data_IF_718633481357
#
_entry.id   IF_718633481357
#
_cell.length_a   1.000
_cell.length_b   1.000
_cell.length_c   1.000
_cell.angle_alpha   90.00
_cell.angle_beta   90.00
_cell.angle_gamma   90.00
#
_symmetry.space_group_name_H-M   'P 1'
#
loop_
_entity.id
_entity.type
_entity.pdbx_description
1 polymer ?
#
# COMPACT_ATOMS: atom_id res chain seq x y z
N UNK A 1 20.47 -29.28 -8.31
CA UNK A 1 20.89 -28.04 -8.52
C UNK A 1 20.13 -26.94 -9.52
N UNK A 2 19.32 -26.57 -9.01
CA UNK A 2 18.55 -25.30 -9.70
C UNK A 2 18.23 -24.30 -8.56
N UNK A 3 18.92 -23.66 -7.86
CA UNK A 3 19.41 -22.75 -7.68
C UNK A 3 18.06 -21.69 -7.02
N UNK A 4 17.59 -21.84 -5.68
CA UNK A 4 17.26 -20.68 -4.70
C UNK A 4 17.09 -19.15 -5.33
N UNK A 5 16.65 -18.52 -5.32
CA UNK A 5 16.27 -17.42 -5.56
C UNK A 5 15.22 -16.61 -6.83
N UNK A 6 14.14 -16.65 -6.20
CA UNK A 6 12.57 -16.06 -7.11
C UNK A 6 12.54 -15.35 -6.22
N UNK A 7 13.29 -14.95 -4.88
CA UNK A 7 12.64 -13.90 -3.81
C UNK A 7 13.23 -12.02 -3.86
N UNK A 8 13.84 -12.00 -4.82
CA UNK A 8 14.20 -10.53 -5.60
C UNK A 8 14.30 -10.26 -6.93
N UNK A 9 12.82 -10.20 -7.33
CA UNK A 9 11.81 -9.97 -8.41
C UNK A 9 10.87 -9.06 -7.57
N UNK A 10 11.07 -7.57 -8.13
CA UNK A 10 10.39 -6.71 -7.61
C UNK A 10 9.15 -6.82 -7.60
N UNK A 11 8.39 -6.91 -6.78
CA UNK A 11 6.77 -6.93 -6.72
C UNK A 11 6.13 -5.86 -7.86
N UNK A 12 6.93 -5.19 -8.12
CA UNK A 12 6.50 -4.12 -9.26
C UNK A 12 8.08 -4.03 -10.17
N UNK A 13 7.68 -4.86 -11.69
CA UNK A 13 7.13 -4.19 -12.84
C UNK A 13 6.19 -4.89 -14.13
N UNK A 14 4.62 -4.77 -14.13
CA UNK A 14 4.61 -4.78 -15.32
C UNK A 14 3.46 -4.09 -15.61
N UNK A 15 4.08 -2.39 -15.98
CA UNK A 15 3.48 -1.24 -15.93
C UNK A 15 2.34 -1.22 -16.81
N UNK A 16 2.14 -2.06 -17.75
CA UNK A 16 0.66 -2.07 -18.86
C UNK A 16 0.01 -2.64 -18.76
N UNK A 17 0.29 -4.10 -18.61
CA UNK A 17 -0.75 -5.02 -18.19
C UNK A 17 -1.52 -4.60 -17.11
N UNK A 18 -1.29 -4.24 -15.99
CA UNK A 18 -1.59 -3.86 -14.65
C UNK A 18 -2.21 -2.92 -14.22
N UNK A 19 -1.53 -1.71 -15.33
CA UNK A 19 -2.07 -0.31 -15.38
C UNK A 19 -3.49 0.11 -16.02
N UNK A 20 -3.61 -0.94 -17.15
CA UNK A 20 -5.37 -1.58 -17.93
C UNK A 20 -6.41 -2.06 -16.84
N UNK A 21 -5.51 -2.82 -15.91
CA UNK A 21 -6.70 -3.06 -15.06
C UNK A 21 -7.06 -2.46 -14.26
N UNK A 22 -5.91 -1.30 -13.46
CA UNK A 22 -6.31 -0.53 -12.32
C UNK A 22 -7.41 0.81 -13.33
N UNK A 23 -7.10 1.00 -14.10
CA UNK A 23 -7.81 1.88 -15.42
C UNK A 23 -9.16 1.18 -15.56
N UNK A 24 -9.48 0.00 -15.50
CA UNK A 24 -11.00 -0.38 -15.65
C UNK A 24 -11.59 -0.80 -13.95
N UNK A 25 -10.91 -0.50 -13.24
CA UNK A 25 -11.47 -0.55 -11.83
C UNK A 25 -12.39 1.31 -11.75
N UNK A 26 -13.48 0.74 -11.32
CA UNK A 26 -14.42 2.24 -11.21
C UNK A 26 -13.24 3.06 -9.86
N UNK A 27 -13.66 4.35 -9.84
CA UNK A 27 -12.68 5.22 -9.23
C UNK A 27 -13.42 4.95 -7.80
N UNK A 28 -14.37 4.83 -7.04
CA UNK A 28 -15.46 4.34 -6.42
C UNK A 28 -14.60 3.17 -5.70
N UNK A 29 -14.37 1.94 -6.11
CA UNK A 29 -13.45 0.68 -6.17
C UNK A 29 -12.12 1.15 -5.58
N UNK A 30 -11.48 1.89 -6.55
CA UNK A 30 -10.12 2.70 -5.89
C UNK A 30 -10.48 3.42 -4.86
N UNK A 31 -11.40 4.41 -4.25
CA UNK A 31 -11.31 5.17 -3.31
C UNK A 31 -11.65 4.09 -1.99
N UNK A 32 -12.23 3.03 -2.25
CA UNK A 32 -12.37 1.63 -1.25
C UNK A 32 -11.33 0.84 -0.86
N UNK A 33 -10.53 0.83 -2.16
CA UNK A 33 -9.23 0.47 -1.81
C UNK A 33 -8.48 1.41 -0.90
N UNK A 34 -8.02 2.67 -1.26
CA UNK A 34 -7.45 3.49 -0.53
C UNK A 34 -7.58 3.94 1.02
N UNK A 35 -9.62 4.06 1.21
CA UNK A 35 -9.69 3.82 2.62
C UNK A 35 -9.46 2.43 3.24
N UNK A 36 -9.26 1.46 2.75
CA UNK A 36 -9.00 0.30 3.38
C UNK A 36 -7.41 0.25 3.68
N UNK A 37 -7.08 0.54 2.69
CA UNK A 37 -4.90 0.58 2.83
C UNK A 37 -4.64 1.57 3.88
N UNK A 38 -5.44 2.54 4.04
CA UNK A 38 -5.24 3.46 5.42
C UNK A 38 -5.86 3.67 6.55
N UNK A 39 -7.04 2.27 6.40
CA UNK A 39 -7.46 2.15 7.85
C UNK A 39 -6.65 0.77 8.81
N UNK A 40 -5.84 -0.12 7.92
CA UNK A 40 -4.98 -0.74 8.14
C UNK A 40 -3.44 -0.36 8.49
N UNK A 41 -3.38 1.17 8.04
CA UNK A 41 -1.95 1.52 8.30
C UNK A 41 -1.97 2.21 9.54
N UNK A 42 -0.94 2.93 10.26
CA UNK A 42 -0.83 3.16 11.87
C UNK A 42 -0.12 4.03 11.74
N UNK A 43 0.16 5.11 12.68
CA UNK A 43 1.49 6.25 12.85
C UNK A 43 2.59 5.24 12.93
N UNK A 44 2.84 4.04 13.56
CA UNK A 44 3.91 3.40 13.50
C UNK A 44 4.07 2.50 12.38
N UNK A 45 5.28 2.43 11.79
CA UNK A 45 6.02 1.65 10.44
C UNK A 45 5.26 0.42 10.64
N UNK A 46 4.69 -0.15 9.71
CA UNK A 46 4.50 -1.42 9.16
C UNK A 46 4.53 -1.86 7.84
N UNK A 47 4.61 -3.14 7.73
CA UNK A 47 5.34 -3.96 6.18
C UNK A 47 4.10 -3.76 5.77
N UNK A 48 4.61 -3.11 3.91
CA UNK A 48 3.56 -3.21 2.95
C UNK A 48 2.91 -4.33 2.64
N UNK A 49 3.92 -5.45 2.67
CA UNK A 49 3.01 -6.78 2.62
C UNK A 49 1.82 -7.29 3.41
N UNK A 50 2.07 -6.49 4.56
CA UNK A 50 1.36 -7.30 5.64
C UNK A 50 0.06 -6.35 5.52
N UNK A 51 0.16 -5.27 5.40
CA UNK A 51 -0.82 -3.58 5.28
C UNK A 51 -1.82 -4.46 3.86
N UNK A 52 -0.87 -4.36 2.77
CA UNK A 52 -1.85 -5.53 1.53
C UNK A 52 -2.63 -6.72 1.63
N UNK A 53 -1.64 -7.44 2.30
CA UNK A 53 -2.28 -8.98 2.36
C UNK A 53 -3.47 -8.74 3.19
N UNK A 54 -3.66 -7.98 4.52
CA UNK A 54 -4.92 -7.90 5.17
C UNK A 54 -5.73 -7.15 4.71
N UNK A 55 -5.86 -6.14 3.71
CA UNK A 55 -6.33 -5.59 2.77
C UNK A 55 -7.00 -6.31 1.75
N UNK A 56 -6.74 -7.28 1.18
CA UNK A 56 -7.31 -8.35 0.29
C UNK A 56 -8.05 -9.59 1.19
N UNK A 57 -7.68 -9.78 2.27
CA UNK A 57 -8.10 -11.09 3.39
C UNK A 57 -9.92 -9.98 3.80
N UNK A 58 -9.67 -9.11 3.58
CA UNK A 58 -10.95 -8.20 3.75
C UNK A 58 -12.46 -8.21 2.96
N UNK A 59 -14.08 -8.69 3.28
CA UNK A 59 -14.57 -8.25 2.37
C UNK A 59 -14.93 -6.67 1.58
N UNK A 60 -15.12 -6.33 1.00
CA UNK A 60 -15.25 -6.83 -0.43
C UNK A 60 -14.09 -7.39 -1.27
N UNK A 61 -12.62 -6.79 -0.84
CA UNK A 61 -11.63 -7.51 -1.75
C UNK A 61 -11.15 -8.93 -2.04
N UNK A 62 -11.79 -9.53 -1.04
CA UNK A 62 -11.20 -10.79 -0.85
C UNK A 62 -12.14 -11.65 -2.48
N UNK A 63 -13.45 -11.13 -2.38
CA UNK A 63 -14.22 -11.78 -3.39
C UNK A 63 -13.85 -11.38 -4.99
N UNK A 64 -13.34 -9.49 -5.00
CA UNK A 64 -12.60 -9.29 -6.12
C UNK A 64 -11.47 -9.70 -6.73
N UNK A 65 -10.92 -10.77 -5.75
CA UNK A 65 -9.48 -11.46 -6.60
C UNK A 65 -8.53 -10.72 -6.96
N UNK A 66 -8.39 -9.12 -6.90
CA UNK A 66 -7.43 -8.49 -7.18
C UNK A 66 -6.11 -8.53 -6.93
N UNK A 67 -5.34 -8.76 -7.89
CA UNK A 67 -3.78 -8.96 -7.83
C UNK A 67 -3.01 -7.88 -6.64
N UNK A 68 -2.16 -8.57 -6.25
CA UNK A 68 -1.78 -7.62 -5.13
C UNK A 68 -0.95 -6.39 -5.51
N UNK A 69 -0.38 -6.37 -6.94
CA UNK A 69 0.14 -5.09 -7.68
C UNK A 69 -1.45 -3.96 -7.45
N UNK A 70 -2.11 -4.27 -7.51
CA UNK A 70 -3.48 -3.37 -7.82
C UNK A 70 -3.13 -2.70 -6.34
N UNK A 71 -3.35 -3.04 -5.14
CA UNK A 71 -2.66 -2.40 -3.72
C UNK A 71 -1.77 -2.02 -4.04
N UNK A 72 -0.37 -2.78 -4.40
CA UNK A 72 0.77 -1.69 -4.34
C UNK A 72 1.04 -0.51 -5.04
N UNK A 73 0.29 -0.61 -6.23
CA UNK A 73 0.14 0.64 -7.08
C UNK A 73 -0.53 1.35 -6.17
N UNK A 74 -1.88 1.03 -5.59
CA UNK A 74 -2.51 2.10 -4.34
C UNK A 74 -1.74 3.00 -3.36
N UNK A 75 -0.88 1.70 -2.72
CA UNK A 75 0.05 2.13 -1.42
C UNK A 75 1.15 3.79 -2.22
N UNK A 76 1.92 3.10 -3.52
CA UNK A 76 2.38 4.05 -4.16
C UNK A 76 1.78 5.30 -4.67
N UNK A 77 0.91 5.71 -4.84
CA UNK A 77 -0.48 6.59 -5.08
C UNK A 77 -0.39 7.62 -3.78
N UNK A 78 -0.92 6.83 -2.76
CA UNK A 78 -1.17 7.52 -1.53
C UNK A 78 0.08 8.12 -1.09
N UNK A 79 1.10 7.66 -1.11
CA UNK A 79 2.73 7.64 -0.33
C UNK A 79 3.40 9.33 -1.53
N UNK A 80 2.83 9.57 -2.87
CA UNK A 80 3.05 10.48 -3.87
C UNK A 80 2.15 11.32 -3.35
N UNK A 81 0.93 11.03 -2.82
CA UNK A 81 -0.30 12.09 -2.29
C UNK A 81 -0.18 12.29 -1.05
N UNK A 82 1.00 11.98 -0.20
CA UNK A 82 1.40 12.48 1.45
C UNK A 82 0.62 12.03 2.25
N UNK A 83 -0.48 11.29 1.81
CA UNK A 83 -1.42 10.46 2.87
C UNK A 83 -1.21 9.16 3.32
N UNK A 84 0.27 8.91 3.03
CA UNK A 84 1.19 7.94 3.50
C UNK A 84 2.58 8.32 4.04
N UNK A 85 3.49 7.78 4.58
CA UNK A 85 5.32 7.72 4.73
C UNK A 85 5.71 6.58 4.73
N UNK A 86 6.45 6.66 3.74
CA UNK A 86 7.46 5.47 3.23
C UNK A 86 8.59 4.85 3.92
N UNK A 87 8.79 4.40 4.11
CA UNK A 87 10.52 3.33 4.33
C UNK A 87 10.99 2.03 3.86
N UNK A 88 12.19 2.90 2.94
CA UNK A 88 12.59 1.30 2.32
C UNK A 88 12.42 1.44 0.21
N UNK A 89 12.27 0.57 -0.30
CA UNK A 89 11.60 0.88 -1.50
C UNK A 89 10.27 -0.10 -1.83
N UNK A 90 9.45 1.04 -2.45
CA UNK A 90 7.89 0.66 -2.19
C UNK A 90 7.82 -0.57 -3.63
N UNK A 91 8.87 -0.69 -4.69
CA UNK A 91 8.46 -2.20 -5.64
C UNK A 91 9.01 -3.34 -4.69
N UNK A 92 9.49 -3.61 -3.93
CA UNK A 92 9.94 -4.86 -2.98
C UNK A 92 8.50 -4.53 -1.70
N UNK A 93 7.69 -5.04 -1.25
CA UNK A 93 6.87 -4.49 -0.25
C UNK A 93 7.19 -5.59 0.53
N UNK A 94 8.10 -6.51 0.84
CA UNK A 94 8.47 -7.11 1.61
C UNK A 94 9.49 -6.50 2.47
N UNK A 95 10.10 -5.80 1.69
CA UNK A 95 11.21 -5.20 2.38
C UNK A 95 11.06 -3.84 2.50
N UNK A 96 10.16 -2.99 2.64
CA UNK A 96 9.50 -1.75 3.11
C UNK A 96 8.37 -1.58 3.55
N UNK A 97 8.07 -0.34 4.46
CA UNK A 97 7.38 -0.23 5.22
C UNK A 97 6.40 1.54 4.74
N UNK A 98 5.24 1.31 5.66
CA UNK A 98 4.76 2.64 5.49
C UNK A 98 3.97 2.79 6.73
N UNK A 99 3.37 4.30 6.78
CA UNK A 99 2.94 4.70 8.43
C UNK A 99 1.98 6.01 7.72
N UNK A 100 0.89 6.28 8.62
CA UNK A 100 -0.01 7.29 8.38
C UNK A 100 1.14 8.88 8.98
N UNK A 101 1.27 9.17 7.93
CA UNK A 101 2.07 10.86 8.50
C UNK A 101 1.77 10.75 10.34
N UNK A 102 2.84 11.68 11.05
CA UNK A 102 2.77 11.49 12.51
C UNK A 102 2.26 13.20 11.95
N UNK A 103 0.72 13.72 12.52
CA UNK A 103 0.08 14.98 12.86
C UNK A 103 0.87 15.43 13.31
N UNK A 104 1.70 16.77 12.59
CA UNK A 104 2.46 17.61 12.98
C UNK A 104 1.42 19.14 13.73
N UNK A 105 0.59 18.87 13.67
CA UNK A 105 -0.85 19.21 14.45
C UNK A 105 -1.48 18.50 15.82
N UNK A 106 -0.32 17.40 16.22
CA UNK A 106 -0.73 16.76 17.40
C UNK A 106 0.22 17.31 18.32
N UNK A 107 1.72 17.71 17.74
CA UNK A 107 2.68 18.01 18.64
C UNK A 107 2.45 20.01 18.77
N UNK A 108 2.23 20.18 18.06
CA UNK A 108 1.56 21.82 18.11
C UNK A 108 0.57 22.34 19.02
N UNK A 109 -0.28 21.32 19.49
CA UNK A 109 -1.47 21.67 20.52
C UNK A 109 -0.95 20.92 21.88
N UNK A 110 0.53 20.35 22.29
CA UNK A 110 0.65 19.82 23.58
C UNK A 110 1.70 21.15 24.14
N UNK A 111 2.15 22.65 23.14
CA UNK A 111 2.87 23.03 24.06
C UNK A 111 2.00 24.49 23.77
N UNK A 112 0.93 24.68 24.21
CA UNK A 112 0.19 25.17 25.09
C UNK A 112 -0.55 24.63 26.41
N UNK A 113 0.08 24.74 27.50
CA UNK A 113 -0.20 24.81 29.03
C UNK A 113 0.75 25.14 29.53
#
# INVERSE_FOLDING_TARGET
MSTDKDDDQPDLPLFEDEQALLDALSESTIREIDSALLTNCAHSWRKVARVVGTTMMTQPFKEMRLPDVCYATRVVALVNQRKLESAGNLNYMRYSEIRLPQDSESAMRSSAK
#
